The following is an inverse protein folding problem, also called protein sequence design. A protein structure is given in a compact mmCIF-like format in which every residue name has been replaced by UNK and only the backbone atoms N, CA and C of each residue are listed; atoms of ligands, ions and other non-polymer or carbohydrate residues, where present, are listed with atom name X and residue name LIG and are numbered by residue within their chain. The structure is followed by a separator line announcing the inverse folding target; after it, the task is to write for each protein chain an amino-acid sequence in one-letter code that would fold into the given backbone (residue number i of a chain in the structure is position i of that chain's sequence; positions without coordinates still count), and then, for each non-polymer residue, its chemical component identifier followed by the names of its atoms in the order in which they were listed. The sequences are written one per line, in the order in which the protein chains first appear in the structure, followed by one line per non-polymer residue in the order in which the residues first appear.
data_IF_449272971180
#
_entry.id   IF_449272971180
#
_cell.length_a   1.000
_cell.length_b   1.000
_cell.length_c   1.000
_cell.angle_alpha   90.00
_cell.angle_beta   90.00
_cell.angle_gamma   90.00
#
_symmetry.space_group_name_H-M   'P 1'
#
loop_
_entity.id
_entity.type
_entity.pdbx_description
1 polymer ?
#
# COMPACT_ATOMS: atom_id res chain seq x y z
N UNK A 1 -5.82 14.25 -17.02
CA UNK A 1 -6.56 12.95 -17.29
C UNK A 1 -7.43 12.99 -16.41
N UNK A 2 -7.54 12.16 -15.29
CA UNK A 2 -8.37 11.33 -14.05
C UNK A 2 -9.43 12.63 -13.57
N UNK A 3 -8.34 13.62 -13.13
CA UNK A 3 -9.04 14.87 -12.28
C UNK A 3 -9.78 15.71 -13.78
N UNK A 4 -9.08 15.53 -14.83
CA UNK A 4 -10.54 16.26 -16.06
C UNK A 4 -11.64 15.89 -16.50
N UNK A 5 -11.84 14.45 -15.74
CA UNK A 5 -13.25 13.38 -16.01
C UNK A 5 -13.71 13.44 -14.81
N UNK A 6 -13.15 13.79 -13.54
CA UNK A 6 -13.95 13.48 -12.34
C UNK A 6 -13.56 12.35 -11.95
N UNK A 7 -12.65 11.31 -12.24
CA UNK A 7 -12.49 10.27 -12.07
C UNK A 7 -11.16 10.01 -10.79
N UNK A 8 -11.44 8.93 -10.12
CA UNK A 8 -10.42 8.69 -8.61
C UNK A 8 -9.54 7.50 -9.63
N UNK A 9 -7.99 8.07 -9.39
CA UNK A 9 -6.92 7.10 -9.91
C UNK A 9 -6.42 6.06 -9.00
N UNK A 10 -6.39 4.36 -8.87
CA UNK A 10 -6.52 3.80 -7.97
C UNK A 10 -4.69 3.29 -8.59
N UNK A 11 -3.92 3.45 -7.94
CA UNK A 11 -2.74 2.81 -8.20
C UNK A 11 -2.28 1.43 -6.88
N UNK A 12 -2.07 0.86 -7.78
CA UNK A 12 -1.71 -0.82 -7.38
C UNK A 12 -0.39 -1.25 -7.07
N UNK A 13 -0.03 -0.83 -5.91
CA UNK A 13 1.58 -0.76 -5.46
C UNK A 13 1.62 -2.08 -4.50
N UNK A 14 1.07 -3.52 -4.57
CA UNK A 14 1.18 -4.22 -4.10
C UNK A 14 2.68 -4.93 -4.32
N UNK A 15 3.62 -4.77 -4.77
CA UNK A 15 5.19 -4.87 -5.01
C UNK A 15 5.92 -3.25 -5.07
N UNK A 16 5.46 -2.57 -4.15
CA UNK A 16 5.94 -1.19 -3.92
C UNK A 16 7.50 -1.43 -2.82
N UNK A 17 7.13 -2.95 -2.06
CA UNK A 17 8.48 -2.77 -1.36
C UNK A 17 9.69 -2.95 -2.58
N UNK A 18 9.67 -3.27 -3.58
CA UNK A 18 10.63 -3.72 -4.58
C UNK A 18 11.00 -2.23 -5.51
N UNK A 19 10.43 -0.88 -5.33
CA UNK A 19 10.65 -0.05 -6.11
C UNK A 19 11.34 1.11 -5.11
N UNK A 20 12.05 1.82 -5.43
CA UNK A 20 12.78 3.26 -4.88
C UNK A 20 11.79 4.37 -4.38
N UNK A 21 11.82 4.84 -3.19
CA UNK A 21 10.69 5.55 -2.78
C UNK A 21 10.21 6.78 -3.35
N UNK A 22 10.98 7.39 -4.78
CA UNK A 22 10.58 8.38 -5.38
C UNK A 22 9.35 7.51 -6.77
N UNK A 23 9.37 6.61 -6.65
CA UNK A 23 8.76 5.62 -7.73
C UNK A 23 7.68 5.38 -7.00
N UNK A 24 7.50 5.49 -5.80
CA UNK A 24 6.20 5.32 -4.99
C UNK A 24 5.14 6.57 -5.10
N UNK A 25 4.17 6.54 -5.17
CA UNK A 25 2.67 6.95 -4.87
C UNK A 25 2.42 7.80 -3.92
N UNK A 26 2.89 6.72 -2.91
CA UNK A 26 2.43 7.05 -1.45
C UNK A 26 1.96 8.09 -0.57
N UNK A 27 2.84 9.45 -0.72
CA UNK A 27 3.43 10.50 -0.80
C UNK A 27 2.19 11.65 -1.37
N UNK A 28 2.20 10.92 -2.66
CA UNK A 28 1.14 11.77 -3.61
C UNK A 28 -0.34 11.32 -3.13
N UNK A 29 -0.45 9.71 -2.69
CA UNK A 29 -1.89 9.50 -2.24
C UNK A 29 -2.92 10.82 -1.23
N UNK A 30 -1.24 10.72 -0.07
CA UNK A 30 -2.39 11.40 0.55
C UNK A 30 -2.53 13.35 0.64
N UNK A 31 -1.81 13.79 -0.37
CA UNK A 31 -2.32 15.07 -1.05
C UNK A 31 -3.40 14.72 -1.80
N UNK A 32 -3.44 14.12 -2.49
CA UNK A 32 -4.26 14.01 -4.22
C UNK A 32 -5.74 13.35 -3.54
N UNK A 33 -6.65 14.63 -3.72
CA UNK A 33 -8.09 13.94 -2.88
C UNK A 33 -8.90 13.22 -4.40
N UNK A 34 -8.25 12.39 -5.19
CA UNK A 34 -8.70 11.53 -6.46
C UNK A 34 -7.28 10.88 -6.67
N UNK A 35 -6.46 10.54 -5.91
CA UNK A 35 -5.31 9.18 -5.93
C UNK A 35 -5.47 8.39 -4.36
N UNK A 36 -5.53 6.93 -5.02
CA UNK A 36 -5.77 6.30 -4.27
C UNK A 36 -4.42 5.34 -4.74
N UNK A 37 -3.85 4.29 -3.19
CA UNK A 37 -2.71 3.89 -3.31
C UNK A 37 -2.62 2.48 -2.59
N UNK A 38 -2.93 1.86 -3.16
CA UNK A 38 -3.00 -0.12 -2.44
C UNK A 38 -1.79 -0.51 -2.43
N UNK A 39 -1.81 -0.97 -1.19
CA UNK A 39 -0.43 -1.65 -0.08
C UNK A 39 -1.10 -3.27 0.28
N UNK A 40 0.16 -4.07 -0.26
CA UNK A 40 -0.07 -5.19 0.41
C UNK A 40 0.90 -6.15 1.47
N UNK A 41 0.81 -6.76 2.30
CA UNK A 41 1.23 -7.46 3.57
C UNK A 41 1.60 -9.23 2.77
N UNK A 42 0.91 -9.30 1.56
CA UNK A 42 1.23 -10.60 0.67
C UNK A 42 2.83 -10.95 -0.31
N UNK A 43 3.07 -9.96 -0.42
CA UNK A 43 4.38 -9.85 -1.00
C UNK A 43 5.83 -9.12 -0.09
N UNK A 44 6.02 -8.32 -0.06
CA UNK A 44 7.87 -7.89 0.02
C UNK A 44 7.56 -8.07 1.32
N UNK A 45 6.78 -8.30 2.54
CA UNK A 45 6.91 -8.53 3.76
C UNK A 45 6.11 -10.38 3.86
N UNK A 46 6.07 -11.10 3.09
CA UNK A 46 5.93 -12.83 2.91
C UNK A 46 4.59 -12.83 3.28
N UNK A 47 3.76 -12.43 4.04
CA UNK A 47 2.94 -12.21 5.04
C UNK A 47 1.02 -12.69 3.91
N UNK A 48 1.23 -13.20 3.60
CA UNK A 48 0.29 -13.47 2.52
C UNK A 48 -0.71 -14.43 3.25
N UNK A 49 -0.36 -15.16 4.44
CA UNK A 49 -1.67 -16.19 4.71
C UNK A 49 -2.39 -15.01 6.04
N UNK A 50 -2.11 -14.10 6.26
CA UNK A 50 -2.47 -12.58 6.90
C UNK A 50 -3.93 -11.93 6.27
N UNK A 51 -3.77 -12.29 5.14
CA UNK A 51 -4.81 -11.55 4.59
C UNK A 51 -5.21 -10.07 4.66
N UNK A 52 -3.68 -9.64 4.56
CA UNK A 52 -4.25 -7.78 4.80
C UNK A 52 -3.54 -6.72 3.83
N UNK A 53 -3.98 -6.46 3.82
CA UNK A 53 -3.72 -4.69 2.69
C UNK A 53 -4.08 -3.49 3.43
N UNK A 54 -3.24 -2.40 2.85
CA UNK A 54 -4.09 -1.10 3.27
C UNK A 54 -4.22 -0.05 1.92
N UNK A 55 -4.66 0.79 2.69
CA UNK A 55 -5.04 1.94 1.28
C UNK A 55 -4.18 3.53 1.78
N UNK A 56 -3.61 3.76 1.00
CA UNK A 56 -2.85 5.66 1.35
C UNK A 56 -3.98 6.36 0.37
N UNK A 57 -4.63 7.07 1.19
CA UNK A 57 -5.77 7.97 0.50
C UNK A 57 -5.44 9.92 1.19
N UNK A 58 -5.79 10.99 0.54
CA UNK A 58 -6.25 11.93 1.51
C UNK A 58 -7.25 11.56 1.94
N UNK A 59 -7.53 12.56 3.39
CA UNK A 59 -8.75 12.45 4.73
C UNK A 59 -9.92 12.40 3.80
N UNK A 60 -10.45 13.35 2.78
CA UNK A 60 -11.84 13.63 2.22
C UNK A 60 -12.02 12.47 1.47
N UNK A 61 -10.94 11.62 0.70
CA UNK A 61 -11.08 9.82 0.18
C UNK A 61 -11.58 9.15 1.66
N UNK A 62 -10.48 8.91 2.57
CA UNK A 62 -10.30 8.12 3.86
C UNK A 62 -11.92 8.11 4.23
N UNK A 63 -12.79 9.26 4.63
CA UNK A 63 -13.55 9.46 4.62
C UNK A 63 -15.26 8.17 4.14
N UNK A 64 -15.01 8.73 2.83
CA UNK A 64 -15.86 8.02 2.03
C UNK A 64 -15.74 6.36 1.98
N UNK A 65 -14.16 5.96 2.23
CA UNK A 65 -14.01 4.87 1.83
C UNK A 65 -14.56 3.92 3.04
N UNK A 66 -14.14 4.93 5.00
CA UNK A 66 -14.69 3.85 5.72
C UNK A 66 -16.14 3.85 5.94
N UNK A 67 -16.84 4.43 4.98
CA UNK A 67 -18.05 3.89 4.79
C UNK A 67 -18.90 2.84 3.83
N UNK A 68 -17.50 2.43 3.78
CA UNK A 68 -17.57 1.36 2.45
C UNK A 68 -16.94 0.22 3.10
N UNK A 69 -16.64 0.26 4.89
CA UNK A 69 -15.65 -0.94 5.08
C UNK A 69 -16.41 -1.85 5.38
N UNK A 70 -16.62 -2.84 4.88
CA UNK A 70 -17.33 -3.91 5.52
C UNK A 70 -16.76 -4.47 7.42
N UNK A 71 -17.95 -4.46 8.34
CA UNK A 71 -17.61 -4.47 9.59
C UNK A 71 -16.97 -5.86 9.90
N UNK A 72 -16.10 -5.79 10.89
CA UNK A 72 -15.01 -6.98 11.25
C UNK A 72 -14.20 -7.63 10.19
N UNK A 73 -13.84 -6.73 8.98
CA UNK A 73 -12.93 -7.18 8.03
C UNK A 73 -11.72 -7.89 8.47
N UNK A 74 -10.30 -7.37 8.47
CA UNK A 74 -9.81 -7.76 8.98
C UNK A 74 -9.55 -8.85 10.09
N UNK A 75 -9.01 -10.01 10.33
CA UNK A 75 -8.73 -10.82 11.59
C UNK A 75 -8.02 -9.52 12.77
N UNK A 76 -7.98 -9.72 14.21
CA UNK A 76 -7.64 -9.44 15.33
C UNK A 76 -6.03 -10.00 15.42
N UNK A 77 -5.60 -11.22 14.77
CA UNK A 77 -4.31 -11.92 14.24
C UNK A 77 -3.44 -10.85 13.60
N UNK A 78 -3.82 -10.49 11.89
CA UNK A 78 -3.68 -9.67 11.25
C UNK A 78 -3.55 -8.27 11.87
N UNK A 79 -4.25 -7.51 12.76
CA UNK A 79 -4.21 -6.22 13.06
C UNK A 79 -2.72 -6.34 13.90
N UNK A 80 -2.80 -7.31 14.94
CA UNK A 80 -1.66 -7.46 15.98
C UNK A 80 -0.28 -7.40 15.15
N UNK A 81 0.10 -8.44 14.15
CA UNK A 81 1.12 -8.58 13.10
C UNK A 81 1.48 -7.69 12.39
N UNK A 82 0.97 -6.91 11.81
CA UNK A 82 0.47 -5.30 11.15
C UNK A 82 1.25 -4.38 11.86
N UNK A 83 0.64 -4.24 13.48
CA UNK A 83 0.93 -3.19 14.42
C UNK A 83 2.44 -3.62 14.97
N UNK A 84 2.63 -4.77 14.97
CA UNK A 84 3.96 -4.94 15.23
C UNK A 84 5.35 -4.94 13.77
N UNK A 85 5.06 -4.58 12.71
CA UNK A 85 5.77 -4.89 11.80
C UNK A 85 6.28 -3.62 11.26
N UNK A 86 5.03 -2.54 11.13
CA UNK A 86 4.97 -1.42 10.66
C UNK A 86 5.85 -0.51 10.92
N UNK A 87 6.27 -0.30 12.22
CA UNK A 87 7.00 0.59 12.87
C UNK A 87 8.33 0.25 12.23
N UNK A 88 8.97 -1.10 11.84
CA UNK A 88 10.77 -1.25 11.33
C UNK A 88 10.45 -2.49 10.46
N UNK A 89 9.39 -2.00 9.75
CA UNK A 89 9.03 -2.67 8.55
C UNK A 89 10.18 -3.28 7.23
N UNK A 90 11.24 -2.22 7.43
CA UNK A 90 12.21 -2.42 6.85
C UNK A 90 13.11 -3.76 6.82
N UNK A 91 12.95 -4.21 8.56
CA UNK A 91 13.73 -5.19 8.95
C UNK A 91 12.89 -6.74 8.36
N UNK A 92 11.90 -6.25 7.96
CA UNK A 92 11.05 -7.55 7.58
C UNK A 92 11.14 -7.86 5.91
N UNK A 93 11.61 -6.79 5.39
CA UNK A 93 11.38 -6.69 3.58
C UNK A 93 12.28 -7.55 3.27
N UNK A 94 12.46 -8.69 2.15
CA UNK A 94 13.66 -9.36 1.69
C UNK A 94 14.88 -7.97 1.60
N UNK A 95 16.28 -8.35 1.99
CA UNK A 95 17.15 -7.57 1.42
C UNK A 95 17.38 -8.05 0.01
N UNK A 96 16.95 -6.85 -0.80
CA UNK A 96 16.93 -6.75 -2.35
C UNK A 96 18.51 -6.75 -2.97
N UNK A 97 18.77 -8.10 -3.05
CA UNK A 97 19.95 -8.85 -3.63
C UNK A 97 19.42 -8.65 -5.09
N UNK A 98 18.80 -7.73 -5.45
CA UNK A 98 18.33 -7.83 -6.88
C UNK A 98 19.80 -6.89 -7.73
N UNK A 99 20.43 -7.76 -8.31
CA UNK A 99 21.72 -7.38 -9.02
C UNK A 99 20.94 -6.87 -10.07
N UNK A 100 20.85 -5.50 -10.56
CA UNK A 100 19.81 -5.13 -12.07
C UNK A 100 20.50 -5.81 -12.74
N UNK A 101 19.20 -6.68 -13.41
CA UNK A 101 19.39 -7.13 -14.75
C UNK A 101 20.37 -6.24 -15.59
N UNK A 102 21.19 -6.45 -15.92
CA UNK A 102 22.59 -5.58 -16.81
C UNK A 102 21.62 -5.96 -18.42
N UNK A 103 21.28 -4.80 -18.35
CA UNK A 103 20.51 -4.52 -19.89
C UNK A 103 21.96 -4.53 -20.87
N UNK A 104 22.24 -5.37 -21.54
CA UNK A 104 22.76 -5.41 -22.66
C UNK A 104 22.58 -4.07 -23.65
#
# INVERSE_FOLDING_TARGET
MCREVGAILLVDEAYGEFIEHEESMLFEAAKCDNLLVLRSFSKGMGLAGIRLGYVVSSPSLSKYLHSSVVPFGPSLASIKIAKAILPDIEAYLPRANFAPATTS
#
